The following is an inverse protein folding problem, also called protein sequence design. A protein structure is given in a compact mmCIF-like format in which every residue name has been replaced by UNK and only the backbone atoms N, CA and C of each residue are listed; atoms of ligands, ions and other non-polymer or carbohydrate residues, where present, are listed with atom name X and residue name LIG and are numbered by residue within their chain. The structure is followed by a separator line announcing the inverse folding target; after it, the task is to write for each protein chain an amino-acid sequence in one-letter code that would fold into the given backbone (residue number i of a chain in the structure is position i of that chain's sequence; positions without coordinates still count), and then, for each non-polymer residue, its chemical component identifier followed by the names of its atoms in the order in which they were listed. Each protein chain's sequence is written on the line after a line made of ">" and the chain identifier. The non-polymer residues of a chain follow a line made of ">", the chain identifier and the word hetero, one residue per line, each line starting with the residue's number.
data_IF_120574358952
#
_entry.id   IF_120574358952
#
_cell.length_a   1.000
_cell.length_b   1.000
_cell.length_c   1.000
_cell.angle_alpha   90.00
_cell.angle_beta   90.00
_cell.angle_gamma   90.00
#
_symmetry.space_group_name_H-M   'P 1'
#
loop_
_entity.id
_entity.type
_entity.pdbx_description
1 polymer ?
#
# COMPACT_ATOMS: atom_id res chain seq x y z
N UNK A 1 16.58 -6.87 -8.71
CA UNK A 1 17.37 -7.47 -10.31
C UNK A 1 19.08 -7.56 -9.94
N UNK A 2 19.61 -5.80 -9.54
CA UNK A 2 20.95 -6.33 -9.66
C UNK A 2 21.61 -7.10 -8.18
N UNK A 3 21.17 -7.25 -7.48
CA UNK A 3 21.77 -8.51 -6.21
C UNK A 3 21.96 -9.61 -6.44
N UNK A 4 20.90 -9.77 -8.36
CA UNK A 4 20.94 -11.42 -8.80
C UNK A 4 21.73 -11.03 -10.27
N UNK A 5 22.31 -9.99 -10.31
CA UNK A 5 22.81 -9.41 -11.69
C UNK A 5 21.54 -9.85 -12.92
N UNK A 6 20.69 -9.67 -12.62
CA UNK A 6 19.72 -10.09 -13.60
C UNK A 6 19.60 -8.12 -14.46
N UNK A 7 19.61 -8.19 -15.68
CA UNK A 7 19.79 -6.90 -16.64
C UNK A 7 17.91 -6.72 -16.58
N UNK A 8 17.93 -5.18 -16.75
CA UNK A 8 16.54 -4.82 -16.83
C UNK A 8 15.45 -4.81 -17.29
N UNK A 9 15.99 -5.48 -18.58
CA UNK A 9 15.43 -5.71 -20.00
C UNK A 9 14.76 -6.90 -20.18
N UNK A 10 15.04 -8.17 -19.25
CA UNK A 10 15.33 -9.60 -19.34
C UNK A 10 13.81 -9.98 -19.09
N UNK A 11 13.41 -10.73 -20.23
CA UNK A 11 11.83 -11.14 -19.78
C UNK A 11 11.69 -12.57 -18.30
N UNK A 12 10.78 -12.47 -18.47
CA UNK A 12 10.37 -13.50 -17.07
C UNK A 12 10.83 -15.17 -17.56
N UNK A 13 10.32 -15.40 -18.73
CA UNK A 13 11.02 -16.55 -19.31
C UNK A 13 12.22 -16.97 -19.82
N UNK A 14 13.08 -15.74 -19.90
CA UNK A 14 14.56 -15.97 -19.73
C UNK A 14 15.36 -16.45 -18.71
N UNK A 15 14.94 -16.32 -17.28
CA UNK A 15 15.55 -16.39 -16.12
C UNK A 15 15.18 -18.10 -15.97
N UNK A 16 16.75 -18.41 -15.19
CA UNK A 16 17.01 -20.05 -14.93
C UNK A 16 16.19 -20.03 -13.54
N UNK A 17 15.43 -21.15 -13.67
CA UNK A 17 14.51 -22.05 -12.52
C UNK A 17 15.23 -21.31 -11.26
N UNK A 18 16.72 -21.72 -11.17
CA UNK A 18 17.11 -21.48 -10.02
C UNK A 18 16.95 -20.13 -9.02
N UNK A 19 17.04 -19.39 -10.07
CA UNK A 19 17.00 -17.64 -9.75
C UNK A 19 15.75 -17.77 -9.37
N UNK A 20 14.59 -17.85 -9.92
CA UNK A 20 13.47 -17.91 -9.84
C UNK A 20 13.23 -18.19 -8.37
N UNK A 21 13.42 -19.19 -7.83
CA UNK A 21 13.55 -19.97 -6.81
C UNK A 21 14.32 -18.64 -5.87
N UNK A 22 15.13 -18.54 -5.86
CA UNK A 22 15.99 -17.25 -4.79
C UNK A 22 15.18 -15.73 -4.60
N UNK A 23 14.93 -15.58 -5.83
CA UNK A 23 13.01 -14.75 -5.78
C UNK A 23 12.49 -14.59 -4.92
N UNK A 24 11.59 -15.96 -5.37
CA UNK A 24 11.14 -16.26 -3.96
C UNK A 24 11.28 -16.21 -2.87
N UNK A 25 12.36 -17.01 -2.73
CA UNK A 25 12.87 -16.69 -0.90
C UNK A 25 13.30 -15.31 -0.77
N UNK A 26 13.49 -14.56 -1.36
CA UNK A 26 13.77 -12.90 -0.79
C UNK A 26 12.24 -12.59 -0.80
N UNK A 27 11.36 -12.18 -1.95
CA UNK A 27 10.16 -12.19 -1.53
C UNK A 27 9.49 -12.41 -0.26
N UNK A 28 9.86 -13.54 0.19
CA UNK A 28 9.09 -14.04 1.28
C UNK A 28 9.50 -12.99 2.93
N UNK A 29 10.76 -12.75 2.67
CA UNK A 29 11.35 -11.93 3.07
C UNK A 29 10.89 -10.55 3.90
N UNK A 30 10.37 -10.09 2.49
CA UNK A 30 10.07 -8.57 2.83
C UNK A 30 8.49 -8.24 3.13
N UNK A 31 8.36 -6.84 3.35
CA UNK A 31 6.97 -7.12 3.57
C UNK A 31 6.17 -6.57 2.37
N UNK A 32 5.42 -7.11 1.93
CA UNK A 32 4.79 -7.44 0.06
C UNK A 32 3.30 -7.73 0.51
N UNK A 33 2.34 -7.18 -0.21
CA UNK A 33 1.25 -7.70 -0.16
C UNK A 33 0.34 -7.37 0.82
N UNK A 34 -0.08 -8.50 1.39
CA UNK A 34 -1.27 -8.23 2.29
C UNK A 34 -0.26 -8.14 3.57
N UNK A 35 0.78 -8.23 4.23
CA UNK A 35 1.60 -7.50 4.94
C UNK A 35 1.55 -5.86 5.40
N UNK A 36 1.40 -5.29 3.95
CA UNK A 36 1.87 -4.00 3.78
C UNK A 36 0.62 -3.26 3.91
N UNK A 37 -0.13 -3.97 3.21
CA UNK A 37 -1.83 -3.52 2.88
C UNK A 37 -2.60 -3.27 4.50
N UNK A 38 -2.22 -4.09 5.42
CA UNK A 38 -2.27 -4.52 7.07
C UNK A 38 -1.89 -3.47 7.51
N UNK A 39 -0.17 -2.98 7.01
CA UNK A 39 0.02 -1.63 8.27
C UNK A 39 -0.57 -1.06 7.72
N UNK A 40 -0.65 -0.30 6.72
CA UNK A 40 -1.85 1.02 6.01
C UNK A 40 -2.75 0.70 7.24
N UNK A 41 -3.62 -0.08 7.02
CA UNK A 41 -4.96 -0.35 7.58
C UNK A 41 -4.98 -0.12 9.13
N UNK A 42 -4.05 -0.71 9.81
CA UNK A 42 -3.75 -0.31 11.15
C UNK A 42 -3.36 0.78 11.30
N UNK A 43 -2.56 1.79 11.03
CA UNK A 43 -2.56 2.87 11.12
C UNK A 43 -3.57 3.90 10.66
N UNK A 44 -4.55 3.64 10.33
CA UNK A 44 -5.42 4.26 9.77
C UNK A 44 -6.48 4.03 11.14
N UNK A 45 -6.82 2.77 11.51
CA UNK A 45 -7.37 2.20 12.96
C UNK A 45 -6.72 3.25 14.08
N UNK A 46 -5.55 2.89 14.20
CA UNK A 46 -4.83 3.46 15.05
C UNK A 46 -5.35 5.21 15.20
N UNK A 47 -5.27 5.72 14.22
CA UNK A 47 -5.91 7.23 13.84
C UNK A 47 -7.04 7.54 14.26
N UNK A 48 -8.08 6.51 14.35
CA UNK A 48 -9.34 6.53 14.46
C UNK A 48 -9.77 6.37 15.61
N UNK A 49 -9.18 5.57 17.07
CA UNK A 49 -9.02 5.17 17.47
C UNK A 49 -8.65 6.62 18.87
N UNK A 50 -7.65 6.99 18.71
CA UNK A 50 -7.32 7.56 19.41
C UNK A 50 -7.83 9.34 19.29
N UNK A 51 -9.06 9.56 18.15
CA UNK A 51 -9.72 10.35 17.98
C UNK A 51 -9.72 11.41 17.60
N UNK A 52 -7.93 11.27 16.66
CA UNK A 52 -7.39 12.44 15.89
C UNK A 52 -8.49 12.78 14.38
N UNK A 53 -7.83 14.25 14.48
CA UNK A 53 -8.58 15.07 12.99
C UNK A 53 -8.57 13.78 11.96
N UNK A 54 -7.59 13.30 11.89
CA UNK A 54 -7.27 12.33 10.14
C UNK A 54 -8.50 11.23 10.43
N UNK A 55 -7.82 10.51 11.32
CA UNK A 55 -8.98 9.35 11.94
C UNK A 55 -10.47 9.50 11.45
N UNK A 56 -10.91 11.17 11.94
CA UNK A 56 -12.59 11.00 11.52
C UNK A 56 -12.69 11.67 10.24
N UNK A 57 -11.83 11.92 9.56
CA UNK A 57 -11.69 12.59 8.20
C UNK A 57 -11.29 10.97 7.21
N UNK A 58 -10.73 9.91 7.56
CA UNK A 58 -11.01 9.06 7.20
C UNK A 58 -12.06 8.17 7.22
N UNK A 59 -12.71 8.12 8.46
CA UNK A 59 -13.93 7.48 8.85
C UNK A 59 -15.12 8.17 8.38
N UNK A 60 -15.09 9.31 8.05
CA UNK A 60 -16.32 10.23 6.89
C UNK A 60 -15.71 10.57 5.55
N UNK A 61 -14.67 9.64 4.95
CA UNK A 61 -14.75 9.61 3.65
C UNK A 61 -14.01 11.30 3.00
N UNK A 62 -13.73 11.49 3.91
CA UNK A 62 -13.53 13.53 3.56
C UNK A 62 -11.49 13.16 3.29
N UNK A 63 -11.25 14.31 2.77
CA UNK A 63 -9.75 14.81 2.15
C UNK A 63 -9.35 15.02 3.71
N UNK A 64 -8.13 14.12 4.43
CA UNK A 64 -7.44 14.05 5.55
C UNK A 64 -6.06 15.11 5.59
N UNK A 65 -6.02 15.61 3.95
CA UNK A 65 -4.35 16.13 4.20
C UNK A 65 -4.90 18.14 3.85
N UNK A 66 -6.05 18.56 4.44
CA UNK A 66 -6.28 19.71 4.38
C UNK A 66 -6.61 20.39 2.99
N UNK A 67 -7.08 19.45 1.94
CA UNK A 67 -7.74 20.02 0.94
C UNK A 67 -9.57 20.59 1.34
N UNK A 68 -9.78 21.32 0.81
CA UNK A 68 -10.93 22.15 0.49
C UNK A 68 -12.02 21.13 0.02
N UNK A 69 -12.95 21.23 0.56
CA UNK A 69 -14.10 20.27 0.71
C UNK A 69 -15.42 20.63 0.42
N UNK A 70 -15.68 22.00 -0.63
CA UNK A 70 -16.09 22.32 -1.21
C UNK A 70 -16.70 21.91 -2.90
N UNK A 71 -15.51 21.65 -3.16
CA UNK A 71 -15.37 21.17 -4.80
C UNK A 71 -14.17 20.43 -4.92
N UNK A 72 -14.47 19.41 -6.21
CA UNK A 72 -13.64 18.08 -6.39
C UNK A 72 -13.22 17.02 -4.85
N UNK A 73 -14.33 16.37 -4.63
CA UNK A 73 -13.98 15.52 -3.38
C UNK A 73 -14.37 14.28 -3.65
N UNK A 74 -14.79 14.14 -5.46
CA UNK A 74 -15.21 12.69 -5.31
C UNK A 74 -14.05 11.63 -4.79
N UNK A 75 -13.25 11.47 -5.29
CA UNK A 75 -12.30 10.60 -4.99
C UNK A 75 -11.85 9.88 -3.66
N UNK A 76 -11.43 11.17 -2.59
CA UNK A 76 -11.40 10.83 -1.27
C UNK A 76 -12.73 10.88 -0.55
N UNK A 77 -13.69 10.80 -1.48
CA UNK A 77 -15.19 10.41 -0.77
C UNK A 77 -15.58 8.82 -0.95
N UNK A 78 -14.91 8.32 -2.47
CA UNK A 78 -14.85 7.10 -2.82
C UNK A 78 -14.42 5.68 -1.80
N UNK A 79 -13.00 6.02 -1.90
CA UNK A 79 -11.40 5.93 -1.66
C UNK A 79 -11.36 5.81 0.05
N UNK A 80 -11.47 6.94 0.78
CA UNK A 80 -10.59 7.07 2.09
C UNK A 80 -12.02 6.66 3.00
N UNK A 81 -11.36 5.39 3.63
CA UNK A 81 -12.28 4.19 4.40
C UNK A 81 -11.08 3.45 5.43
N UNK A 82 -12.06 3.82 6.51
CA UNK A 82 -11.04 2.71 8.03
C UNK A 82 -10.26 1.65 7.11
N UNK A 83 -11.08 0.74 6.63
CA UNK A 83 -10.74 -0.22 6.17
C UNK A 83 -10.85 0.38 4.22
N UNK A 84 -9.31 0.69 3.95
CA UNK A 84 -8.81 1.08 3.34
C UNK A 84 -8.04 0.02 1.90
N UNK A 85 -8.73 -0.23 1.15
CA UNK A 85 -8.61 -1.41 0.01
C UNK A 85 -7.50 -0.78 -0.75
N UNK A 86 -6.30 -0.90 -0.59
CA UNK A 86 -5.28 -1.01 -1.29
C UNK A 86 -4.88 -1.82 -2.30
#
# INVERSE_FOLDING_TARGET
>A
MAKYSIHNLAKVGSLAPRTVTSLTAELSQMTIETDARRQVQENIRRLKDIGSYRGRRHAMGLPARGQRTRTQTATANKLNRVDRRA
#
